data_IF_656642976803
#
_entry.id   IF_656642976803
#
_cell.length_a   1.000
_cell.length_b   1.000
_cell.length_c   1.000
_cell.angle_alpha   90.00
_cell.angle_beta   90.00
_cell.angle_gamma   90.00
#
_symmetry.space_group_name_H-M   'P 1'
#
loop_
_entity.id
_entity.type
_entity.pdbx_description
1 polymer ?
#
# COMPACT_ATOMS: atom_id res chain seq x y z
N UNK A 1 21.59 12.17 15.10
CA UNK A 1 21.92 10.98 15.81
C UNK A 1 20.02 10.63 15.66
N UNK A 2 19.31 9.90 15.35
CA UNK A 2 17.94 9.44 15.40
C UNK A 2 17.12 9.32 16.27
N UNK A 3 16.08 9.55 16.52
CA UNK A 3 15.10 9.97 17.66
C UNK A 3 14.72 8.24 17.84
N UNK A 4 14.64 8.45 19.50
CA UNK A 4 14.25 7.43 20.34
C UNK A 4 12.65 6.69 20.27
N UNK A 5 12.51 5.51 20.02
CA UNK A 5 10.73 5.43 19.44
C UNK A 5 10.09 5.89 20.38
N UNK A 6 10.55 5.88 21.76
CA UNK A 6 9.27 6.67 23.24
C UNK A 6 8.99 8.28 22.68
N UNK A 7 10.52 9.23 22.68
CA UNK A 7 10.32 10.48 21.66
C UNK A 7 9.70 10.88 21.00
N UNK A 8 9.70 9.86 19.96
CA UNK A 8 8.54 9.62 18.42
C UNK A 8 7.38 9.73 19.12
N UNK A 9 7.02 8.69 19.83
CA UNK A 9 5.69 8.11 20.62
C UNK A 9 4.75 9.83 20.76
N UNK A 10 5.65 10.46 21.70
CA UNK A 10 5.79 11.58 22.29
C UNK A 10 5.09 12.71 21.05
N UNK A 11 5.47 12.69 20.25
CA UNK A 11 5.47 13.66 19.19
C UNK A 11 4.71 13.45 18.11
N UNK A 12 4.01 11.91 17.98
CA UNK A 12 3.27 11.32 17.37
C UNK A 12 1.82 12.05 18.33
N UNK A 13 1.61 11.50 19.24
CA UNK A 13 0.55 11.24 20.31
C UNK A 13 0.11 13.16 20.42
N UNK A 14 1.37 13.98 20.75
CA UNK A 14 0.93 15.25 20.56
C UNK A 14 0.47 15.80 19.21
N UNK A 15 1.05 15.58 18.08
CA UNK A 15 0.27 15.91 16.48
C UNK A 15 -0.70 15.27 16.58
N UNK A 16 -1.44 14.11 16.76
CA UNK A 16 -2.70 13.36 16.44
C UNK A 16 -3.66 14.18 17.59
N UNK A 17 -3.05 14.11 18.76
CA UNK A 17 -4.42 15.44 19.75
C UNK A 17 -4.77 16.35 18.70
N UNK A 18 -3.62 17.32 18.26
CA UNK A 18 -4.07 18.66 17.23
C UNK A 18 -4.55 18.56 16.29
N UNK A 19 -4.31 17.40 15.60
CA UNK A 19 -4.93 17.31 14.32
C UNK A 19 -6.13 16.21 14.52
N UNK A 20 -6.62 15.06 15.24
CA UNK A 20 -7.61 14.63 15.35
C UNK A 20 -9.06 15.12 15.01
N UNK A 21 -9.19 16.68 15.20
CA UNK A 21 -10.64 17.26 14.32
C UNK A 21 -10.73 17.27 13.01
N UNK A 22 -9.72 17.20 12.11
CA UNK A 22 -9.99 17.17 10.99
C UNK A 22 -9.64 15.62 10.58
N UNK A 23 -9.43 14.88 11.22
CA UNK A 23 -9.14 13.12 10.67
C UNK A 23 -10.80 12.33 10.27
N UNK A 24 -10.81 11.94 9.48
CA UNK A 24 -12.53 10.97 8.70
C UNK A 24 -12.92 10.63 10.67
N UNK A 25 -13.82 10.44 10.78
CA UNK A 25 -14.54 9.50 12.11
C UNK A 25 -14.83 8.36 11.27
N UNK A 26 -15.36 7.30 11.78
CA UNK A 26 -16.16 6.16 11.54
C UNK A 26 -15.30 5.36 10.48
N UNK A 27 -14.00 5.01 10.06
CA UNK A 27 -13.41 5.13 9.31
C UNK A 27 -13.03 3.66 9.14
N UNK A 28 -12.96 2.38 10.39
CA UNK A 28 -12.93 1.43 10.65
C UNK A 28 -11.57 0.84 10.02
N UNK A 29 -11.26 -0.69 10.16
CA UNK A 29 -9.76 -1.26 9.77
C UNK A 29 -9.84 -0.74 7.96
N UNK A 30 -10.70 -0.59 7.50
CA UNK A 30 -11.51 -0.84 5.65
C UNK A 30 -12.11 0.04 5.74
N UNK A 31 -11.41 1.59 4.47
CA UNK A 31 -12.58 2.77 4.41
C UNK A 31 -13.71 2.44 4.09
N UNK A 32 -14.84 2.77 4.39
CA UNK A 32 -16.05 2.90 3.92
C UNK A 32 -16.30 3.76 2.72
N UNK A 33 -17.11 3.21 1.71
CA UNK A 33 -17.42 3.73 0.46
C UNK A 33 -17.42 5.30 0.30
N UNK A 34 -18.15 5.63 1.55
CA UNK A 34 -18.51 7.46 1.53
C UNK A 34 -17.49 8.07 1.87
N UNK A 35 -16.45 7.01 3.01
CA UNK A 35 -15.45 8.16 3.46
C UNK A 35 -13.91 7.84 2.32
N UNK A 36 -14.33 7.65 1.01
CA UNK A 36 -12.92 7.34 0.59
C UNK A 36 -12.30 9.00 0.19
N UNK A 37 -12.74 10.23 0.08
CA UNK A 37 -12.49 10.97 -0.01
C UNK A 37 -11.93 11.60 1.10
N UNK A 38 -12.48 11.84 2.17
CA UNK A 38 -12.16 11.97 3.20
C UNK A 38 -11.09 11.24 3.35
N UNK A 39 -10.40 10.19 3.53
CA UNK A 39 -9.56 9.08 3.06
C UNK A 39 -8.21 9.57 2.31
N UNK A 40 -8.45 9.67 1.58
CA UNK A 40 -7.65 10.67 0.29
C UNK A 40 -6.94 11.70 1.16
N UNK A 41 -8.21 12.29 1.20
CA UNK A 41 -7.38 13.84 2.15
C UNK A 41 -6.68 13.62 2.75
N UNK A 42 -7.15 13.37 4.31
CA UNK A 42 -6.16 12.83 5.70
C UNK A 42 -5.28 11.77 5.29
N UNK A 43 -4.78 10.85 3.96
CA UNK A 43 -3.74 10.91 3.40
C UNK A 43 -2.74 11.81 3.12
N UNK A 44 -3.20 12.63 2.52
CA UNK A 44 -2.40 14.11 2.03
C UNK A 44 -1.61 14.89 2.86
N UNK A 45 -2.87 15.35 4.19
CA UNK A 45 -2.34 15.79 5.00
C UNK A 45 -1.73 15.19 6.15
N UNK A 46 -1.38 13.61 6.07
CA UNK A 46 -0.20 13.02 6.64
C UNK A 46 0.78 12.92 6.27
N UNK A 47 0.65 12.83 4.76
CA UNK A 47 2.30 13.31 4.03
C UNK A 47 2.67 14.80 3.79
N UNK A 48 1.98 15.89 4.28
CA UNK A 48 2.20 17.10 4.14
C UNK A 48 3.16 17.42 5.61
N UNK A 49 2.39 16.46 6.81
CA UNK A 49 2.41 16.62 7.99
C UNK A 49 3.84 15.63 8.32
N UNK A 50 4.35 14.91 7.18
CA UNK A 50 5.62 14.43 7.18
C UNK A 50 5.22 12.57 8.18
N UNK A 51 3.55 12.40 8.49
CA UNK A 51 3.45 11.03 9.32
C UNK A 51 2.97 9.93 7.74
N UNK A 52 3.12 9.93 6.91
CA UNK A 52 3.33 8.56 5.66
C UNK A 52 4.58 8.46 5.44
N UNK A 53 4.82 7.08 5.26
CA UNK A 53 5.96 6.21 5.10
C UNK A 53 6.72 6.94 6.45
N UNK A 54 6.98 6.58 7.56
CA UNK A 54 7.80 6.58 8.27
C UNK A 54 8.66 5.65 8.48
N UNK A 55 8.91 4.26 7.78
CA UNK A 55 10.30 3.95 7.40
C UNK A 55 10.45 3.74 6.12
N UNK A 56 9.80 4.13 5.26
CA UNK A 56 10.27 4.81 4.31
C UNK A 56 11.62 5.74 4.11
N UNK A 57 12.59 4.96 2.79
CA UNK A 57 13.69 6.03 2.59
C UNK A 57 13.41 7.62 2.13
N UNK A 58 14.24 8.12 2.44
CA UNK A 58 14.29 10.04 3.00
C UNK A 58 13.67 10.38 1.02
N UNK A 59 14.69 9.78 0.21
CA UNK A 59 15.15 9.80 -1.34
C UNK A 59 13.33 9.83 -1.83
N UNK A 60 12.69 9.45 -1.42
CA UNK A 60 11.34 9.12 -1.82
C UNK A 60 10.07 9.41 -0.73
N UNK A 61 10.48 10.44 -0.16
CA UNK A 61 9.05 11.42 0.80
C UNK A 61 8.84 10.70 2.21
N UNK A 62 10.03 9.48 2.66
CA UNK A 62 9.90 8.88 4.00
C UNK A 62 10.52 9.76 4.83
N UNK A 63 10.22 9.06 6.26
CA UNK A 63 10.98 9.46 7.17
C UNK A 63 12.59 8.98 7.60
N UNK A 64 13.07 7.84 6.71
CA UNK A 64 14.11 7.11 7.12
C UNK A 64 14.19 6.62 8.11
N UNK A 65 13.27 5.96 9.80
CA UNK A 65 13.05 5.51 10.51
C UNK A 65 12.81 4.39 10.76
N UNK A 66 12.76 3.04 11.56
CA UNK A 66 12.42 2.07 11.65
C UNK A 66 11.40 1.55 12.14
N UNK A 67 11.31 0.17 11.41
CA UNK A 67 9.52 -0.25 11.46
C UNK A 67 8.95 -0.48 13.15
N UNK A 68 10.46 -0.17 13.79
CA UNK A 68 9.76 0.00 15.66
C UNK A 68 9.08 1.41 15.35
N UNK A 69 9.48 2.38 14.59
CA UNK A 69 8.67 3.53 14.60
C UNK A 69 7.31 3.54 14.28
N UNK A 70 7.90 2.73 12.60
CA UNK A 70 6.23 2.60 12.14
C UNK A 70 5.03 2.29 12.63
N UNK A 71 5.64 1.01 14.03
CA UNK A 71 4.97 0.46 15.03
C UNK A 71 4.20 1.38 15.99
N UNK A 72 4.77 2.05 16.68
CA UNK A 72 4.88 2.95 17.39
C UNK A 72 3.21 4.07 16.86
N UNK A 73 3.89 4.42 15.62
CA UNK A 73 2.61 5.19 14.89
C UNK A 73 1.54 4.83 14.88
N UNK A 74 1.33 3.46 14.35
CA UNK A 74 0.18 2.88 14.42
C UNK A 74 -0.46 2.78 15.90
N UNK A 75 0.48 2.52 16.58
CA UNK A 75 -0.40 2.43 18.26
C UNK A 75 -0.93 3.52 18.47
N UNK A 76 -0.09 4.92 18.07
CA UNK A 76 -0.44 6.22 18.71
C UNK A 76 -1.82 6.21 17.58
N UNK A 77 -2.01 6.10 16.64
CA UNK A 77 -2.85 6.26 15.79
C UNK A 77 -4.55 5.25 16.60
N UNK A 78 -3.84 4.33 17.14
CA UNK A 78 -5.21 3.48 17.62
C UNK A 78 -5.48 4.14 18.95
N UNK A 79 -4.61 4.84 19.90
CA UNK A 79 -4.97 5.27 20.98
C UNK A 79 -5.75 6.04 20.80
N UNK A 80 -5.41 7.02 19.62
CA UNK A 80 -6.06 8.70 19.66
C UNK A 80 -7.35 8.24 18.97
N UNK A 81 -7.78 7.09 18.49
CA UNK A 81 -8.75 6.80 17.63
C UNK A 81 -8.69 7.06 15.98
N UNK A 82 -7.30 7.63 15.44
CA UNK A 82 -7.45 7.97 14.39
C UNK A 82 -7.09 7.33 13.36
N UNK A 83 -7.68 7.04 12.32
CA UNK A 83 -7.25 6.24 11.08
C UNK A 83 -6.01 6.17 10.32
N UNK A 84 -5.14 5.34 10.45
CA UNK A 84 -3.43 5.93 9.67
C UNK A 84 -3.69 6.09 7.96
N UNK A 85 -3.01 5.04 7.24
CA UNK A 85 -2.92 5.76 5.94
C UNK A 85 -4.20 5.15 5.16
N UNK A 86 -4.64 5.52 3.90
CA UNK A 86 -6.18 5.07 3.56
C UNK A 86 -5.46 4.43 2.25
N UNK A 87 -4.11 4.45 1.52
CA UNK A 87 -3.32 3.41 0.63
C UNK A 87 -2.47 2.42 0.91
N UNK A 88 -2.91 2.08 1.63
CA UNK A 88 -2.33 0.71 2.89
C UNK A 88 -1.55 -0.27 1.38
N UNK A 89 -2.74 -0.58 1.08
CA UNK A 89 -1.58 -1.65 -0.51
C UNK A 89 -0.49 -1.32 -0.50
N UNK A 90 -0.96 0.41 -1.49
CA UNK A 90 0.31 0.97 -1.56
C UNK A 90 1.43 1.23 -0.88
N UNK A 91 1.30 1.55 0.21
CA UNK A 91 2.68 1.52 1.04
C UNK A 91 3.04 0.72 1.71
N UNK A 92 2.77 -0.71 2.04
CA UNK A 92 2.56 -1.82 2.47
C UNK A 92 3.48 -2.83 1.67
N UNK A 93 2.75 -2.87 0.52
CA UNK A 93 2.81 -4.01 -0.05
C UNK A 93 3.30 -3.56 -1.74
N UNK A 94 2.75 -2.52 -2.79
CA UNK A 94 3.37 -2.10 -3.82
C UNK A 94 4.71 -1.48 -3.35
N UNK A 95 4.69 -0.26 -3.09
CA UNK A 95 5.99 0.10 -2.17
C UNK A 95 7.23 -0.56 -1.95
N UNK A 96 6.67 -1.59 -1.09
CA UNK A 96 7.66 -2.68 -0.63
C UNK A 96 8.37 -3.27 -1.50
N UNK A 97 7.53 -3.83 -2.49
CA UNK A 97 7.86 -4.47 -4.03
C UNK A 97 8.75 -3.45 -4.95
N UNK A 98 8.47 -2.50 -5.24
CA UNK A 98 9.15 -1.68 -6.48
C UNK A 98 10.01 -0.80 -5.51
N UNK A 99 10.45 -0.42 -4.05
CA UNK A 99 11.16 -0.05 -3.69
C UNK A 99 12.88 -1.47 -3.93
N UNK A 100 12.10 -2.31 -3.55
CA UNK A 100 13.18 -3.28 -3.59
C UNK A 100 13.36 -4.11 -5.27
N UNK A 101 12.63 -4.16 -6.13
CA UNK A 101 12.82 -4.28 -7.71
C UNK A 101 12.13 -3.79 -8.68
N UNK A 102 11.83 -2.41 -8.14
CA UNK A 102 11.41 -1.90 -9.00
C UNK A 102 12.67 -0.78 -9.92
N UNK A 103 12.78 -0.85 -11.41
CA UNK A 103 13.64 -0.04 -11.95
C UNK A 103 13.34 1.18 -11.26
N UNK A 104 14.52 1.85 -11.51
CA UNK A 104 15.11 3.50 -10.98
C UNK A 104 13.64 4.94 -11.53
N UNK A 105 13.06 4.40 -12.96
CA UNK A 105 12.03 4.92 -13.14
C UNK A 105 11.00 4.83 -12.59
N UNK A 106 10.36 3.18 -12.50
CA UNK A 106 9.16 2.78 -11.83
C UNK A 106 9.61 3.44 -10.14
N UNK A 107 10.49 3.45 -9.28
CA UNK A 107 10.53 4.53 -7.62
C UNK A 107 9.89 5.44 -8.42
N UNK A 108 10.87 6.24 -8.87
CA UNK A 108 10.34 7.37 -9.45
C UNK A 108 9.24 8.13 -9.63
N UNK A 109 8.42 7.04 -10.92
CA UNK A 109 6.78 7.31 -10.50
C UNK A 109 6.17 6.87 -9.31
N UNK A 110 6.44 6.25 -8.76
CA UNK A 110 4.99 5.92 -8.37
C UNK A 110 5.03 5.49 -6.69
N UNK A 111 6.67 5.79 -6.15
CA UNK A 111 6.56 5.91 -4.67
C UNK A 111 6.14 7.31 -4.14
N UNK A 112 7.12 8.34 -4.42
CA UNK A 112 6.30 9.38 -3.71
C UNK A 112 5.23 9.88 -4.07
N UNK A 113 4.42 9.41 -5.05
CA UNK A 113 2.88 9.45 -5.71
C UNK A 113 1.74 8.71 -4.52
N UNK A 114 2.78 7.34 -3.79
CA UNK A 114 2.05 6.50 -3.83
C UNK A 114 1.89 7.07 -2.07
N UNK A 115 2.51 7.84 -1.60
CA UNK A 115 2.75 8.27 -0.37
C UNK A 115 1.68 9.40 -0.05
N UNK A 116 1.97 9.88 -0.99
CA UNK A 116 1.11 11.53 -1.47
C UNK A 116 -0.67 10.86 -1.58
N UNK A 117 -1.14 9.49 -1.65
CA UNK A 117 -2.21 8.89 -2.40
C UNK A 117 -2.42 9.56 -3.56
N UNK A 118 -1.81 10.03 -4.60
CA UNK A 118 -1.96 10.40 -5.94
C UNK A 118 -1.70 8.90 -6.78
N UNK A 119 -1.31 7.78 -6.35
CA UNK A 119 -1.36 6.77 -6.90
C UNK A 119 -1.49 5.62 -5.67
N UNK A 120 -3.29 5.36 -6.28
CA UNK A 120 -3.65 4.59 -5.11
C UNK A 120 -3.73 3.14 -5.92
N UNK A 121 -3.63 1.92 -4.68
CA UNK A 121 -3.35 0.81 -5.59
C UNK A 121 -4.46 -0.65 -4.04
N UNK A 122 -5.03 -1.51 -5.26
CA UNK A 122 -5.60 -2.35 -4.65
C UNK A 122 -4.50 -3.60 -5.25
N UNK A 123 -5.34 -4.82 -4.15
CA UNK A 123 -4.64 -6.20 -4.31
C UNK A 123 -5.09 -7.02 -4.89
N UNK A 124 -4.47 -7.64 -6.11
CA UNK A 124 -5.48 -8.99 -7.24
C UNK A 124 -5.20 -9.99 -6.85
N UNK A 125 -4.58 -10.83 -6.14
CA UNK A 125 -4.17 -11.91 -5.58
C UNK A 125 -5.26 -12.87 -5.47
N UNK A 126 -6.47 -13.06 -4.64
CA UNK A 126 -6.93 -14.40 -4.24
C UNK A 126 -8.21 -14.60 -5.80
N UNK A 127 -8.36 -15.64 -5.74
CA UNK A 127 -9.41 -16.29 -7.00
C UNK A 127 -10.11 -17.32 -6.38
N UNK A 128 -11.50 -17.48 -7.33
CA UNK A 128 -12.73 -18.21 -6.50
C UNK A 128 -11.92 -19.41 -6.02
N UNK A 129 -11.29 -20.17 -6.43
CA UNK A 129 -10.50 -21.01 -6.33
C UNK A 129 -9.18 -21.33 -5.59
N UNK A 130 -8.62 -19.98 -5.27
CA UNK A 130 -7.37 -19.91 -4.73
C UNK A 130 -7.29 -18.87 -3.50
N UNK A 131 -7.20 -18.72 -2.61
CA UNK A 131 -7.20 -18.07 -1.73
C UNK A 131 -5.82 -18.33 -0.37
N UNK A 132 -6.02 -18.86 0.63
CA UNK A 132 -5.07 -19.44 1.68
C UNK A 132 -4.23 -20.37 0.77
N UNK A 133 -4.55 -21.23 -0.46
CA UNK A 133 -3.48 -22.00 -1.02
C UNK A 133 -3.13 -20.64 -2.33
N UNK A 134 -2.64 -19.61 -2.00
CA UNK A 134 -2.25 -18.81 -3.16
C UNK A 134 -1.46 -18.86 -4.34
N UNK A 135 -0.83 -20.15 -4.17
CA UNK A 135 0.14 -20.70 -4.68
C UNK A 135 -0.69 -21.71 -5.65
N UNK A 136 -1.60 -21.73 -5.31
CA UNK A 136 -3.15 -22.62 -6.62
C UNK A 136 -3.44 -21.71 -7.52
N UNK A 137 -3.41 -20.40 -7.62
CA UNK A 137 -3.57 -19.40 -8.19
C UNK A 137 -3.72 -20.14 -10.25
N UNK A 138 -4.67 -19.66 -10.83
CA UNK A 138 -4.94 -20.27 -12.16
C UNK A 138 -4.75 -18.76 -13.16
N UNK A 139 -5.50 -17.32 -12.94
CA UNK A 139 -4.78 -16.46 -13.59
C UNK A 139 -3.25 -16.79 -14.23
N UNK A 140 -3.72 -16.61 -15.60
CA UNK A 140 -2.15 -16.86 -17.00
C UNK A 140 -2.37 -15.44 -17.45
N UNK A 141 -0.77 -15.09 -17.25
CA UNK A 141 -0.53 -14.01 -18.22
C UNK A 141 0.79 -14.25 -19.49
N UNK A 142 0.59 -14.45 -20.69
CA UNK A 142 1.52 -14.44 -21.90
C UNK A 142 2.02 -13.18 -22.62
N UNK A 143 3.00 -13.41 -22.17
CA UNK A 143 3.85 -11.99 -23.01
C UNK A 143 3.45 -12.14 -24.89
N UNK A 144 2.82 -11.15 -25.12
CA UNK A 144 2.67 -10.70 -26.42
C UNK A 144 3.56 -9.41 -26.46
N UNK A 145 4.62 -9.42 -27.49
CA UNK A 145 5.77 -8.27 -27.65
C UNK A 145 6.16 -7.42 -25.89
N UNK A 146 5.74 -6.45 -26.42
CA UNK A 146 6.33 -5.63 -25.22
C UNK A 146 5.13 -5.76 -23.78
N UNK A 147 4.06 -6.01 -23.63
CA UNK A 147 2.73 -6.68 -23.18
C UNK A 147 2.39 -7.40 -22.54
N UNK A 148 1.60 -7.49 -21.73
CA UNK A 148 1.58 -8.70 -21.15
C UNK A 148 0.03 -9.08 -21.48
N UNK A 149 -0.74 -9.93 -22.18
CA UNK A 149 -1.91 -10.23 -21.97
C UNK A 149 -2.52 -11.24 -21.09
N UNK A 150 -3.43 -10.78 -20.36
CA UNK A 150 -3.98 -11.66 -18.65
C UNK A 150 -5.16 -12.31 -18.90
N UNK A 151 -4.92 -13.50 -18.58
CA UNK A 151 -7.04 -14.04 -18.75
C UNK A 151 -6.81 -14.76 -17.04
N UNK A 152 -7.89 -14.04 -16.71
CA UNK A 152 -8.31 -14.77 -14.74
C UNK A 152 -9.53 -14.23 -14.36
N UNK A 153 -9.99 -14.19 -13.30
CA UNK A 153 -10.59 -13.48 -12.14
C UNK A 153 -9.70 -13.31 -10.78
N UNK A 154 -9.89 -12.30 -11.12
CA UNK A 154 -10.06 -11.95 -9.23
C UNK A 154 -10.39 -11.76 -8.18
N UNK A 155 -10.65 -12.02 -6.77
CA UNK A 155 -11.65 -11.51 -6.21
C UNK A 155 -11.62 -11.34 -4.49
N UNK A 156 -11.99 -10.70 -4.02
CA UNK A 156 -11.99 -10.27 -2.70
C UNK A 156 -10.90 -8.57 -2.94
N UNK A 157 -11.20 -7.88 -3.68
CA UNK A 157 -10.31 -6.72 -4.02
C UNK A 157 -10.67 -5.67 -3.57
N UNK A 158 -10.84 -5.39 -2.23
CA UNK A 158 -10.65 -4.33 -1.05
C UNK A 158 -10.27 -2.68 -2.08
N UNK A 159 -11.01 -2.21 -2.42
CA UNK A 159 -11.03 -0.60 -3.08
C UNK A 159 -10.43 -0.53 -4.43
N UNK A 160 -10.44 -1.43 -4.96
CA UNK A 160 -9.94 -1.77 -6.48
C UNK A 160 -10.99 -0.89 -7.17
N UNK A 161 -12.41 -0.54 -7.34
CA UNK A 161 -13.01 0.27 -7.85
C UNK A 161 -12.37 1.85 -7.52
N UNK A 162 -11.59 2.29 -6.69
CA UNK A 162 -10.79 3.32 -6.38
C UNK A 162 -9.60 3.22 -6.82
N UNK A 163 -8.93 2.40 -7.16
CA UNK A 163 -7.89 2.29 -7.49
C UNK A 163 -7.10 2.58 -8.72
N UNK A 164 -6.24 3.13 -8.72
CA UNK A 164 -5.41 3.61 -10.10
C UNK A 164 -4.56 2.69 -10.87
N UNK A 165 -3.95 1.52 -9.31
CA UNK A 165 -3.09 0.54 -9.84
C UNK A 165 -3.67 -1.05 -9.47
N UNK A 166 -2.99 -2.15 -9.84
CA UNK A 166 -3.60 -3.47 -9.13
C UNK A 166 -1.64 -3.67 -9.23
N UNK A 167 -1.59 -4.24 -7.66
CA UNK A 167 -0.52 -5.88 -7.91
C UNK A 167 -1.57 -7.12 -8.28
N UNK A 168 -0.66 -7.47 -8.98
CA UNK A 168 -1.11 -8.92 -9.90
C UNK A 168 -0.59 -9.74 -9.74
N UNK A 169 -0.88 -11.07 -9.16
CA UNK A 169 -0.10 -12.41 -9.21
C UNK A 169 -0.90 -13.26 -10.25
N UNK A 170 0.13 -13.84 -11.08
CA UNK A 170 -0.52 -14.33 -11.96
C UNK A 170 0.76 -15.72 -12.28
N UNK A 171 0.01 -16.84 -13.47
CA UNK A 171 1.24 -17.66 -13.80
C UNK A 171 1.45 -17.42 -15.12
N UNK A 172 2.61 -16.89 -15.42
CA UNK A 172 3.35 -17.03 -16.30
C UNK A 172 4.44 -18.13 -16.66
N UNK A 173 4.42 -19.05 -15.81
CA UNK A 173 5.11 -20.42 -16.49
C UNK A 173 4.40 -21.15 -16.36
N UNK A 174 3.35 -22.38 -16.58
CA UNK A 174 2.53 -23.09 -16.24
C UNK A 174 3.49 -24.23 -16.33
N UNK A 175 4.89 -24.91 -16.85
CA UNK A 175 5.40 -25.72 -16.66
C UNK A 175 6.05 -25.93 -15.66
N UNK A 176 6.43 -24.63 -14.86
CA UNK A 176 7.39 -24.58 -13.43
C UNK A 176 6.71 -25.60 -12.31
N UNK A 177 7.25 -25.50 -11.31
CA UNK A 177 6.61 -26.18 -9.74
C UNK A 177 5.77 -25.07 -9.41
N UNK A 178 4.70 -25.37 -8.73
CA UNK A 178 3.77 -24.78 -8.28
C UNK A 178 3.84 -23.33 -7.29
N UNK A 179 4.63 -22.80 -7.19
CA UNK A 179 5.49 -21.41 -6.98
C UNK A 179 6.60 -21.22 -7.67
N UNK A 180 6.97 -21.40 -8.81
CA UNK A 180 8.11 -21.30 -9.34
C UNK A 180 7.84 -20.52 -10.44
N UNK A 181 6.51 -20.88 -10.69
CA UNK A 181 5.90 -20.54 -12.11
C UNK A 181 4.67 -19.14 -12.00
N UNK A 182 5.16 -18.34 -11.09
CA UNK A 182 4.37 -17.17 -10.37
C UNK A 182 5.37 -15.97 -10.63
N UNK A 183 4.40 -14.76 -10.98
CA UNK A 183 5.18 -13.32 -11.33
C UNK A 183 4.13 -12.24 -10.73
N UNK A 184 4.89 -11.36 -10.15
CA UNK A 184 4.41 -9.96 -10.00
C UNK A 184 4.59 -8.92 -11.11
N UNK A 185 3.06 -8.61 -11.33
CA UNK A 185 3.04 -7.64 -12.28
C UNK A 185 2.23 -6.20 -11.65
N UNK A 186 2.27 -5.12 -12.60
CA UNK A 186 1.12 -4.18 -12.13
C UNK A 186 0.39 -3.92 -13.11
N UNK A 187 -0.94 -4.11 -13.01
CA UNK A 187 -1.84 -3.56 -13.69
C UNK A 187 -2.19 -2.14 -13.49
N UNK A 188 -2.60 -1.33 -15.03
CA UNK A 188 -3.33 -0.10 -14.72
C UNK A 188 -4.94 -0.57 -15.08
N UNK A 189 -5.81 0.73 -14.23
CA UNK A 189 -7.14 0.40 -14.63
C UNK A 189 -7.84 1.77 -15.42
#
# INVERSE_FOLDING_TARGET
>A
MMISVEDFGRKASEWLAANKPVAPRDYGAICPPDLVTAGLTWQKHLYASGWAGIHWPTEVGGQGLTAAHQAQWLYECALAGVPGVFNMVGLVLAGGAIQKFGTPEQQELHLNATLRADHVWCQLFSEPGAGSDLAGLSTKAIRDGDEWVVNGQKVWNTSAHHADYGILLVRTDPSASKHSGISYLRSEE
#
